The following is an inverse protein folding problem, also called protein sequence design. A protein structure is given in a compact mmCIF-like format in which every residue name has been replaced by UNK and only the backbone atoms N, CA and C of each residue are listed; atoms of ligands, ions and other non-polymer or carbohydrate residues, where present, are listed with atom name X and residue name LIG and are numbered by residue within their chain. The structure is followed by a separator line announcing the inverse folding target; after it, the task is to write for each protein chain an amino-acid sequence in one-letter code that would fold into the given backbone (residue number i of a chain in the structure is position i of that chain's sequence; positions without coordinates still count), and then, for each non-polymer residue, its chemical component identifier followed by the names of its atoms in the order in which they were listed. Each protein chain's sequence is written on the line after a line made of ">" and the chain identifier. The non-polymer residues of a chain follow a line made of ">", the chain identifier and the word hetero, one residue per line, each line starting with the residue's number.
data_IF_257031650174
#
_entry.id   IF_257031650174
#
_cell.length_a   1.000
_cell.length_b   1.000
_cell.length_c   1.000
_cell.angle_alpha   90.00
_cell.angle_beta   90.00
_cell.angle_gamma   90.00
#
_symmetry.space_group_name_H-M   'P 1'
#
loop_
_entity.id
_entity.type
_entity.pdbx_description
1 polymer ?
#
# COMPACT_ATOMS: atom_id res chain seq x y z
N UNK A 1 -27.93 1.16 -16.29
CA UNK A 1 -27.03 0.45 -15.00
C UNK A 1 -28.02 1.46 -13.90
N UNK A 2 -27.54 1.37 -12.20
CA UNK A 2 -28.17 1.21 -11.58
C UNK A 2 -27.79 3.32 -11.36
N UNK A 3 -28.52 4.09 -11.29
CA UNK A 3 -27.73 5.43 -11.03
C UNK A 3 -27.80 5.77 -9.23
N UNK A 4 -26.64 6.34 -9.04
CA UNK A 4 -27.10 7.16 -7.70
C UNK A 4 -26.29 8.44 -7.72
N UNK A 5 -27.09 9.47 -7.03
CA UNK A 5 -26.67 10.79 -6.79
C UNK A 5 -25.28 10.91 -5.88
N UNK A 6 -24.31 11.43 -5.80
CA UNK A 6 -23.15 12.05 -5.24
C UNK A 6 -23.26 13.29 -5.04
N UNK A 7 -23.04 13.70 -3.71
CA UNK A 7 -22.53 15.45 -3.33
C UNK A 7 -21.16 15.52 -3.56
N UNK A 8 -20.36 16.15 -4.37
CA UNK A 8 -19.03 16.36 -4.42
C UNK A 8 -18.49 17.52 -3.80
N UNK A 9 -17.63 17.97 -3.16
CA UNK A 9 -16.86 19.03 -2.92
C UNK A 9 -16.16 19.65 -3.57
N UNK A 10 -16.21 21.08 -3.92
CA UNK A 10 -15.87 21.94 -4.90
C UNK A 10 -14.65 21.55 -5.50
N UNK A 11 -13.43 20.97 -4.86
CA UNK A 11 -12.44 20.24 -5.20
C UNK A 11 -12.59 19.08 -5.76
N UNK A 12 -13.71 18.15 -5.62
CA UNK A 12 -13.74 17.11 -6.67
C UNK A 12 -14.83 17.46 -7.93
N UNK A 13 -15.54 18.63 -7.60
CA UNK A 13 -16.35 19.00 -8.55
C UNK A 13 -15.22 19.55 -9.66
N UNK A 14 -13.71 20.57 -9.59
CA UNK A 14 -12.87 20.75 -10.20
C UNK A 14 -12.15 20.01 -10.70
N UNK A 15 -12.14 18.67 -10.21
CA UNK A 15 -10.78 17.85 -10.66
C UNK A 15 -11.58 16.65 -11.39
N UNK A 16 -13.05 16.61 -11.29
CA UNK A 16 -13.63 15.87 -12.76
C UNK A 16 -13.96 16.79 -13.90
N UNK A 17 -13.91 17.99 -13.52
CA UNK A 17 -14.12 18.79 -14.80
C UNK A 17 -12.69 19.29 -15.31
N UNK A 18 -11.29 19.12 -14.75
CA UNK A 18 -9.86 18.60 -15.43
C UNK A 18 -10.11 17.93 -16.60
N UNK A 19 -10.79 16.59 -15.38
CA UNK A 19 -10.09 15.30 -16.54
C UNK A 19 -11.44 15.43 -17.59
N UNK A 20 -12.42 15.44 -17.43
CA UNK A 20 -13.03 15.82 -18.49
C UNK A 20 -12.33 16.85 -19.75
N UNK A 21 -12.14 17.78 -19.32
CA UNK A 21 -11.67 18.87 -20.22
C UNK A 21 -10.38 18.31 -20.78
N UNK A 22 -9.79 17.61 -20.42
CA UNK A 22 -8.07 17.26 -20.92
C UNK A 22 -8.43 16.04 -22.32
N UNK A 23 -9.53 15.86 -22.35
CA UNK A 23 -10.08 14.60 -23.29
C UNK A 23 -10.14 13.17 -23.08
N UNK A 24 -9.40 13.08 -21.27
CA UNK A 24 -9.49 11.74 -21.15
C UNK A 24 -10.28 10.81 -20.80
N UNK A 25 -11.64 11.64 -20.18
CA UNK A 25 -12.79 11.14 -20.08
C UNK A 25 -14.08 11.79 -20.50
N UNK A 26 -15.30 11.10 -21.42
CA UNK A 26 -15.85 11.63 -21.54
C UNK A 26 -17.18 11.75 -21.07
N UNK A 27 -17.31 11.94 -19.69
CA UNK A 27 -18.37 12.40 -18.83
C UNK A 27 -17.89 12.13 -16.87
N UNK A 28 -18.47 12.59 -16.38
CA UNK A 28 -17.97 12.60 -14.96
C UNK A 28 -18.75 11.00 -14.13
N UNK A 29 -19.52 10.42 -14.73
CA UNK A 29 -19.62 9.14 -14.66
C UNK A 29 -18.54 8.06 -14.74
N UNK A 30 -17.58 8.51 -15.82
CA UNK A 30 -16.63 7.59 -16.12
C UNK A 30 -15.17 7.61 -14.89
N UNK A 31 -15.32 8.94 -15.02
CA UNK A 31 -14.15 9.61 -14.01
C UNK A 31 -14.77 8.93 -12.63
N UNK A 32 -15.81 9.17 -12.29
CA UNK A 32 -16.42 8.15 -10.94
C UNK A 32 -15.69 6.68 -11.04
N UNK A 33 -16.41 6.15 -11.59
CA UNK A 33 -16.10 4.74 -11.85
C UNK A 33 -14.52 4.02 -11.99
N UNK A 34 -13.74 4.85 -13.00
CA UNK A 34 -12.15 4.79 -12.94
C UNK A 34 -11.71 5.44 -11.63
N UNK A 35 -12.00 6.15 -10.36
CA UNK A 35 -11.95 6.37 -9.17
C UNK A 35 -12.10 4.79 -8.35
N UNK A 36 -13.81 4.64 -8.43
CA UNK A 36 -14.03 3.70 -7.83
C UNK A 36 -12.94 2.49 -8.00
N UNK A 37 -12.60 2.20 -9.17
CA UNK A 37 -12.16 0.69 -9.66
C UNK A 37 -10.51 0.96 -8.77
N UNK A 38 -9.89 1.83 -9.08
CA UNK A 38 -8.36 2.82 -8.36
C UNK A 38 -8.57 2.35 -6.74
N UNK A 39 -9.43 2.71 -6.30
CA UNK A 39 -10.08 2.56 -4.75
C UNK A 39 -9.86 1.04 -4.40
N UNK A 40 -10.90 0.27 -5.57
CA UNK A 40 -11.04 -1.04 -5.48
C UNK A 40 -10.01 -2.06 -5.21
N UNK A 41 -8.74 -1.44 -6.13
CA UNK A 41 -7.80 -2.35 -6.57
C UNK A 41 -6.55 -1.56 -5.23
N UNK A 42 -7.05 -0.59 -4.62
CA UNK A 42 -5.98 -0.45 -3.63
C UNK A 42 -6.56 -1.09 -2.33
N UNK A 43 -7.60 -1.55 -1.79
CA UNK A 43 -8.00 -2.18 -0.96
C UNK A 43 -7.74 -3.39 -1.22
N UNK A 44 -7.52 -4.02 -1.99
CA UNK A 44 -6.95 -5.49 -2.69
C UNK A 44 -5.26 -5.47 -2.42
N UNK A 45 -4.65 -4.10 -3.06
CA UNK A 45 -3.29 -4.54 -2.48
C UNK A 45 -3.08 -4.74 -1.12
N UNK A 46 -3.74 -3.18 -0.38
CA UNK A 46 -3.23 -3.37 1.01
C UNK A 46 -3.65 -5.12 1.98
N UNK A 47 -5.13 -5.69 1.36
CA UNK A 47 -4.94 -6.83 2.06
C UNK A 47 -4.04 -7.79 1.64
N UNK A 48 -3.89 -7.70 0.32
CA UNK A 48 -2.71 -8.61 0.13
C UNK A 48 -1.41 -8.34 1.00
N UNK A 49 -0.83 -7.41 0.79
CA UNK A 49 0.35 -7.14 1.74
C UNK A 49 0.30 -7.34 2.96
N UNK A 50 -1.08 -6.86 3.49
CA UNK A 50 -1.07 -7.66 5.59
C UNK A 50 -1.02 -9.32 5.02
N UNK A 51 -1.91 -10.04 4.67
CA UNK A 51 -1.54 -10.96 4.40
C UNK A 51 0.01 -11.85 4.11
N UNK A 52 0.36 -11.74 3.08
CA UNK A 52 2.31 -11.60 3.07
C UNK A 52 2.59 -11.19 3.90
N UNK A 53 2.52 -9.97 4.75
CA UNK A 53 3.40 -9.66 5.91
C UNK A 53 2.72 -10.88 6.54
N UNK A 54 2.00 -11.08 7.05
CA UNK A 54 1.65 -12.21 8.10
C UNK A 54 1.85 -13.34 7.74
N UNK A 55 2.28 -13.93 6.80
CA UNK A 55 2.80 -15.37 6.15
C UNK A 55 4.37 -15.53 6.28
N UNK A 56 4.71 -13.69 6.03
CA UNK A 56 6.28 -14.33 6.24
C UNK A 56 6.68 -13.84 8.18
N UNK A 57 5.61 -13.40 8.40
CA UNK A 57 5.90 -13.25 10.26
C UNK A 57 5.98 -14.48 10.83
N UNK A 58 4.92 -15.57 10.17
CA UNK A 58 4.70 -16.74 10.92
C UNK A 58 5.81 -17.66 10.02
N UNK A 59 6.54 -17.74 9.12
CA UNK A 59 7.22 -18.17 8.40
C UNK A 59 8.54 -17.70 9.05
N UNK A 60 8.90 -17.09 9.99
CA UNK A 60 9.88 -16.50 10.60
C UNK A 60 9.77 -17.58 11.89
N UNK A 61 8.85 -17.12 12.55
CA UNK A 61 8.33 -17.75 13.48
C UNK A 61 8.71 -19.48 13.84
N UNK A 62 7.70 -19.97 12.89
CA UNK A 62 7.78 -21.84 12.59
C UNK A 62 9.33 -22.42 11.96
N UNK A 63 10.16 -21.30 11.27
CA UNK A 63 11.35 -21.25 11.70
C UNK A 63 12.35 -22.14 12.79
N UNK A 64 12.08 -21.86 13.92
CA UNK A 64 12.99 -21.23 14.95
C UNK A 64 14.02 -21.33 15.23
N UNK A 65 14.77 -20.13 14.27
CA UNK A 65 16.25 -19.82 13.72
C UNK A 65 16.21 -18.60 14.59
N UNK A 66 15.15 -17.76 15.70
CA UNK A 66 15.31 -16.87 16.16
C UNK A 66 15.17 -17.67 17.88
N UNK A 67 16.89 -17.89 17.78
CA UNK A 67 17.12 -18.44 19.58
C UNK A 67 17.51 -17.40 20.42
N UNK A 68 17.45 -16.81 21.31
CA UNK A 68 17.93 -15.47 21.85
C UNK A 68 17.50 -14.16 21.84
N UNK A 69 18.43 -13.07 21.92
CA UNK A 69 18.13 -12.08 21.57
C UNK A 69 19.24 -11.54 20.24
N UNK A 70 18.84 -12.22 18.56
CA UNK A 70 19.31 -11.84 17.94
C UNK A 70 19.29 -10.59 16.80
N UNK A 71 19.01 -9.40 17.83
CA UNK A 71 19.30 -8.45 17.28
C UNK A 71 20.32 -7.87 18.04
N UNK A 72 20.35 -7.89 19.63
CA UNK A 72 22.24 -8.26 19.77
C UNK A 72 23.16 -8.22 19.64
N UNK A 73 22.59 -9.74 19.68
CA UNK A 73 23.83 -10.76 18.44
C UNK A 73 24.59 -9.93 16.90
N UNK A 74 23.42 -9.28 16.57
CA UNK A 74 23.67 -9.24 15.20
C UNK A 74 24.51 -7.53 15.23
N UNK A 75 23.78 -6.74 16.68
CA UNK A 75 24.67 -5.37 16.95
C UNK A 75 26.22 -5.77 17.20
N UNK A 76 26.16 -6.64 18.26
CA UNK A 76 28.08 -7.06 18.97
C UNK A 76 28.90 -7.25 17.62
N UNK A 77 28.10 -8.31 16.70
CA UNK A 77 29.23 -8.70 15.63
C UNK A 77 29.32 -7.68 14.82
N UNK A 78 28.28 -6.89 14.38
CA UNK A 78 28.65 -5.59 13.11
C UNK A 78 29.71 -4.64 14.21
N UNK A 79 29.72 -4.39 15.87
CA UNK A 79 31.20 -4.16 16.31
C UNK A 79 32.22 -4.38 16.26
N UNK A 80 32.18 -5.66 16.60
CA UNK A 80 33.33 -6.24 16.23
C UNK A 80 34.02 -6.47 15.16
N UNK A 81 33.28 -6.33 14.39
CA UNK A 81 34.03 -6.33 13.03
C UNK A 81 34.69 -4.72 12.46
N UNK A 82 33.96 -3.62 12.80
CA UNK A 82 33.84 -2.77 12.96
C UNK A 82 35.21 -2.14 13.30
N UNK A 83 35.65 -3.38 14.69
CA UNK A 83 36.91 -3.04 15.44
C UNK A 83 38.02 -3.77 14.87
N UNK A 84 37.85 -4.56 13.87
CA UNK A 84 39.07 -5.38 12.96
C UNK A 84 39.25 -4.67 11.51
N UNK A 85 38.23 -3.91 11.19
CA UNK A 85 38.85 -2.57 10.44
C UNK A 85 39.27 -1.73 10.70
N UNK A 86 39.98 -1.35 11.65
CA UNK A 86 40.33 -0.37 12.10
C UNK A 86 41.99 -0.79 12.85
#
# INVERSE_FOLDING_TARGET
>A
MPTRNVHLTPELDSFVSEKIQSGRYDNASEVIRAGLRALEQAELEDKAKVEALRTAIQAGIDSRIAKGDVIGRTRAYLRELAAKTA
#
